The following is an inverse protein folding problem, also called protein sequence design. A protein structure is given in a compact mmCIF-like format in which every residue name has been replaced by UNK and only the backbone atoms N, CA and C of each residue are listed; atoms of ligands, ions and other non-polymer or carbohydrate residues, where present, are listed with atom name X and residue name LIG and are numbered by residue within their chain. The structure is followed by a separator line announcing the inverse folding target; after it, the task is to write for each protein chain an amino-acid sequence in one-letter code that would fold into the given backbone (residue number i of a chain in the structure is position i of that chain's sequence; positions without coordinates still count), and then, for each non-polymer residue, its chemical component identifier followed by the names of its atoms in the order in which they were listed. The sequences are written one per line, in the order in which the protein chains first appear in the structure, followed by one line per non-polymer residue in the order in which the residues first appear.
data_IF_367833791362
#
_entry.id   IF_367833791362
#
_cell.length_a   1.000
_cell.length_b   1.000
_cell.length_c   1.000
_cell.angle_alpha   90.00
_cell.angle_beta   90.00
_cell.angle_gamma   90.00
#
_symmetry.space_group_name_H-M   'P 1'
#
loop_
_entity.id
_entity.type
_entity.pdbx_description
1 polymer ?
#
# COMPACT_ATOMS: atom_id res chain seq x y z
N UNK A 1 26.12 -12.26 -87.44
CA UNK A 1 26.27 -11.43 -86.26
C UNK A 1 27.47 -11.46 -86.24
N UNK A 2 28.06 -9.66 -86.15
CA UNK A 2 29.62 -9.49 -85.67
C UNK A 2 30.16 -10.01 -84.37
N UNK A 3 31.17 -10.53 -84.15
CA UNK A 3 32.08 -10.98 -82.99
C UNK A 3 32.43 -9.60 -81.98
N UNK A 4 32.16 -8.45 -82.58
CA UNK A 4 32.66 -7.71 -81.73
C UNK A 4 30.64 -7.44 -80.86
N UNK A 5 30.07 -7.34 -81.43
CA UNK A 5 28.17 -7.67 -80.69
C UNK A 5 28.07 -8.85 -79.85
N UNK A 6 28.69 -10.06 -80.25
CA UNK A 6 28.75 -11.07 -79.12
C UNK A 6 29.69 -10.97 -78.07
N UNK A 7 30.91 -10.49 -78.03
CA UNK A 7 31.68 -9.57 -77.03
C UNK A 7 30.92 -8.66 -75.99
N UNK A 8 30.30 -7.62 -76.70
CA UNK A 8 29.87 -6.58 -76.22
C UNK A 8 28.60 -6.91 -75.92
N UNK A 9 27.68 -8.00 -75.91
CA UNK A 9 26.91 -8.69 -74.97
C UNK A 9 27.19 -9.62 -74.06
N UNK A 10 28.13 -10.10 -74.23
CA UNK A 10 29.04 -10.77 -72.98
C UNK A 10 29.26 -10.14 -72.22
N UNK A 11 29.68 -8.73 -72.25
CA UNK A 11 30.54 -7.94 -71.20
C UNK A 11 29.26 -7.28 -70.52
N UNK A 12 28.41 -7.31 -71.22
CA UNK A 12 26.53 -6.30 -70.39
C UNK A 12 26.14 -7.54 -69.45
N UNK A 13 26.53 -8.95 -69.80
CA UNK A 13 25.61 -10.09 -69.06
C UNK A 13 26.62 -9.92 -67.72
N UNK A 14 27.73 -10.17 -67.70
CA UNK A 14 28.70 -10.01 -66.71
C UNK A 14 28.55 -9.00 -65.82
N UNK A 15 28.68 -7.83 -66.35
CA UNK A 15 28.22 -6.26 -65.28
C UNK A 15 27.08 -6.61 -65.02
N UNK A 16 25.99 -6.77 -65.53
CA UNK A 16 24.49 -7.40 -64.69
C UNK A 16 24.60 -8.08 -63.46
N UNK A 17 25.48 -9.32 -63.67
CA UNK A 17 25.79 -10.58 -62.91
C UNK A 17 26.16 -9.77 -61.58
N UNK A 18 27.72 -8.95 -61.81
CA UNK A 18 28.28 -7.98 -60.75
C UNK A 18 27.28 -7.07 -60.09
N UNK A 19 26.57 -6.39 -60.86
CA UNK A 19 25.63 -5.59 -59.81
C UNK A 19 24.56 -6.11 -59.16
N UNK A 20 23.69 -7.32 -59.56
CA UNK A 20 23.25 -8.26 -58.89
C UNK A 20 23.89 -8.86 -57.30
N UNK A 21 25.48 -9.33 -57.51
CA UNK A 21 25.85 -9.25 -56.86
C UNK A 21 25.84 -8.88 -55.76
N UNK A 22 26.53 -7.34 -56.31
CA UNK A 22 26.87 -6.16 -55.23
C UNK A 22 25.21 -5.75 -54.21
N UNK A 23 24.09 -5.83 -55.23
CA UNK A 23 23.07 -5.11 -54.69
C UNK A 23 22.82 -6.30 -53.32
N UNK A 24 22.92 -7.70 -53.13
CA UNK A 24 22.37 -8.08 -52.44
C UNK A 24 23.97 -8.30 -50.92
N UNK A 25 24.68 -8.19 -50.94
CA UNK A 25 26.15 -7.56 -50.08
C UNK A 25 25.58 -6.30 -49.64
N UNK A 26 24.60 -5.54 -50.51
CA UNK A 26 24.80 -4.44 -50.05
C UNK A 26 22.91 -4.96 -48.90
N UNK A 27 22.40 -5.22 -49.47
CA UNK A 27 20.77 -5.61 -48.54
C UNK A 27 21.14 -6.41 -47.31
N UNK A 28 21.93 -7.41 -47.76
CA UNK A 28 23.00 -8.07 -46.23
C UNK A 28 23.53 -7.29 -45.56
N UNK A 29 23.99 -6.41 -45.67
CA UNK A 29 24.77 -5.36 -45.02
C UNK A 29 23.35 -4.21 -43.64
N UNK A 30 22.59 -3.79 -44.45
CA UNK A 30 21.41 -3.28 -44.05
C UNK A 30 20.56 -3.75 -43.03
N UNK A 31 20.61 -5.04 -43.16
CA UNK A 31 19.44 -6.17 -42.19
C UNK A 31 20.47 -6.31 -40.76
N UNK A 32 20.71 -5.25 -39.98
CA UNK A 32 21.46 -5.77 -38.87
C UNK A 32 19.90 -5.79 -37.74
N UNK A 33 19.29 -6.38 -37.49
CA UNK A 33 18.52 -6.95 -36.20
C UNK A 33 19.21 -6.54 -34.92
N UNK A 34 18.62 -5.60 -34.73
CA UNK A 34 19.09 -4.93 -33.44
C UNK A 34 18.21 -5.60 -32.45
N UNK A 35 18.53 -6.58 -32.09
CA UNK A 35 17.98 -7.48 -30.50
C UNK A 35 18.29 -6.83 -29.46
N UNK A 36 17.60 -5.54 -29.25
CA UNK A 36 17.72 -4.71 -28.11
C UNK A 36 16.94 -5.79 -26.69
N UNK A 37 17.39 -6.39 -26.10
CA UNK A 37 16.95 -6.78 -24.85
C UNK A 37 16.95 -5.73 -24.09
N UNK A 38 15.55 -5.54 -23.43
CA UNK A 38 15.71 -4.71 -22.64
C UNK A 38 14.95 -4.78 -21.70
N UNK A 39 15.96 -5.03 -20.70
CA UNK A 39 15.45 -5.64 -19.25
C UNK A 39 14.52 -4.76 -18.38
N UNK A 40 13.20 -4.99 -18.49
CA UNK A 40 12.20 -3.72 -17.67
C UNK A 40 12.07 -4.63 -16.72
N UNK A 41 12.59 -4.10 -15.67
CA UNK A 41 11.98 -4.73 -13.74
C UNK A 41 10.49 -4.02 -13.99
N UNK A 42 9.80 -5.09 -13.29
CA UNK A 42 8.37 -5.04 -13.15
C UNK A 42 8.23 -4.34 -11.55
N UNK A 43 7.30 -3.31 -11.15
CA UNK A 43 7.43 -2.77 -10.07
C UNK A 43 7.12 -2.99 -8.81
N UNK A 44 8.01 -3.10 -7.64
CA UNK A 44 7.48 -3.67 -6.85
C UNK A 44 6.42 -2.96 -6.05
N UNK A 45 5.32 -4.22 -5.30
CA UNK A 45 4.39 -3.98 -4.86
C UNK A 45 4.13 -4.77 -2.82
N UNK A 46 4.83 -4.45 -2.22
CA UNK A 46 5.18 -5.08 -1.28
C UNK A 46 4.36 -4.11 -0.11
N UNK A 47 3.74 -3.86 0.72
CA UNK A 47 3.64 -3.25 1.59
C UNK A 47 3.88 -4.18 2.95
N UNK A 48 4.24 -3.77 3.93
CA UNK A 48 3.90 -4.12 5.71
C UNK A 48 3.12 -3.16 6.39
N UNK A 49 2.54 -3.83 7.03
CA UNK A 49 1.59 -3.41 7.96
C UNK A 49 1.48 -3.88 9.14
N UNK A 50 2.06 -3.28 10.57
CA UNK A 50 3.09 -3.87 12.18
C UNK A 50 4.08 -4.53 11.25
N UNK A 51 4.60 -5.04 10.49
CA UNK A 51 5.69 -6.04 10.02
C UNK A 51 4.85 -7.50 9.54
N UNK A 52 4.04 -7.02 9.22
CA UNK A 52 2.64 -7.94 8.54
C UNK A 52 2.34 -7.84 7.06
N UNK A 53 2.99 -8.54 6.07
CA UNK A 53 2.81 -8.70 4.83
C UNK A 53 1.29 -8.92 4.50
N UNK A 54 0.59 -7.80 3.80
CA UNK A 54 -0.17 -7.83 3.24
C UNK A 54 -1.02 -8.19 1.95
N UNK A 55 0.45 -8.20 0.92
CA UNK A 55 0.04 -8.73 -0.72
C UNK A 55 -0.85 -9.25 -0.71
N UNK A 56 -1.26 -10.46 -0.17
CA UNK A 56 -2.36 -11.50 -0.37
C UNK A 56 -3.99 -11.05 0.25
N UNK A 57 -4.00 -9.76 0.42
CA UNK A 57 -5.39 -9.73 0.81
C UNK A 57 -5.51 -8.36 0.58
N UNK A 58 -6.61 -7.92 -0.09
CA UNK A 58 -6.80 -6.53 -0.62
C UNK A 58 -7.81 -5.77 0.24
N UNK A 59 -7.86 -6.56 1.68
CA UNK A 59 -8.45 -5.90 2.80
C UNK A 59 -8.05 -6.51 3.65
N UNK A 60 -7.32 -6.00 5.16
CA UNK A 60 -6.87 -6.81 5.99
C UNK A 60 -7.29 -6.12 7.00
N UNK A 61 -7.83 -7.07 8.09
CA UNK A 61 -8.46 -6.81 9.04
C UNK A 61 -7.17 -7.26 10.24
N UNK A 62 -6.83 -6.14 11.10
CA UNK A 62 -5.69 -6.24 11.97
C UNK A 62 -6.78 -5.90 13.44
N UNK A 63 -6.31 -6.62 14.31
CA UNK A 63 -7.24 -6.92 15.89
C UNK A 63 -5.83 -6.27 16.44
N UNK A 64 -6.32 -5.44 17.18
CA UNK A 64 -5.28 -4.36 17.71
C UNK A 64 -5.88 -4.05 19.49
N UNK A 65 -4.89 -4.60 20.40
CA UNK A 65 -5.10 -3.93 21.26
C UNK A 65 -4.61 -2.79 21.81
N UNK A 66 -5.49 -1.57 22.28
CA UNK A 66 -5.28 -0.34 22.56
C UNK A 66 -4.40 -0.11 23.61
N UNK A 67 -3.69 0.96 23.70
CA UNK A 67 -2.39 1.10 24.72
C UNK A 67 -3.22 2.08 25.30
N UNK A 68 -3.05 1.85 26.26
CA UNK A 68 -4.05 3.06 27.66
C UNK A 68 -2.63 3.76 28.41
N UNK A 69 -2.72 5.13 28.17
CA UNK A 69 -1.42 6.21 29.39
C UNK A 69 -1.95 6.07 30.42
N UNK A 70 -1.81 5.18 31.28
CA UNK A 70 -2.15 5.51 33.03
C UNK A 70 -1.95 6.91 33.43
N UNK A 71 -3.02 7.17 34.29
CA UNK A 71 -3.36 8.68 34.98
C UNK A 71 -2.86 8.55 36.26
N UNK A 72 -3.26 9.44 37.64
CA UNK A 72 -2.98 9.11 38.99
C UNK A 72 -3.74 8.41 39.21
N UNK A 73 -4.78 8.12 38.79
CA UNK A 73 -6.17 7.04 39.39
C UNK A 73 -6.13 6.01 38.64
N UNK A 74 -5.21 5.93 37.46
CA UNK A 74 -5.67 4.45 36.66
C UNK A 74 -4.30 3.98 35.88
N UNK A 75 -3.83 2.90 36.03
CA UNK A 75 -2.57 2.22 36.13
C UNK A 75 -2.55 2.41 34.60
N UNK A 76 -1.16 2.29 33.75
CA UNK A 76 -1.02 2.05 32.52
C UNK A 76 -1.49 0.73 32.22
N UNK A 77 -2.09 0.73 30.95
CA UNK A 77 -2.53 -0.52 30.12
C UNK A 77 -4.02 -0.69 30.61
N UNK A 78 -4.53 -0.04 31.94
CA UNK A 78 -5.92 -1.13 31.76
C UNK A 78 -6.68 -0.06 31.30
N UNK A 79 -7.86 -0.11 31.02
CA UNK A 79 -9.03 0.92 30.68
C UNK A 79 -9.85 0.67 31.44
N UNK A 80 -10.54 1.56 31.74
CA UNK A 80 -11.65 2.50 32.77
C UNK A 80 -12.26 3.43 32.04
N UNK A 81 -13.63 3.18 32.42
CA UNK A 81 -14.52 4.59 31.87
C UNK A 81 -13.91 5.67 32.17
N UNK A 82 -14.15 6.35 31.31
CA UNK A 82 -13.51 7.76 30.35
C UNK A 82 -12.14 7.71 30.46
N UNK A 83 -11.18 6.73 30.37
CA UNK A 83 -10.23 6.51 30.40
C UNK A 83 -9.61 6.79 28.40
N UNK A 84 -8.67 6.96 28.08
CA UNK A 84 -8.06 7.51 26.51
C UNK A 84 -7.06 6.90 26.30
N UNK A 85 -6.83 6.16 25.31
CA UNK A 85 -5.70 5.23 24.94
C UNK A 85 -5.30 5.47 23.18
N UNK A 86 -4.49 5.11 22.67
CA UNK A 86 -4.24 4.98 21.64
C UNK A 86 -3.65 3.79 20.51
N UNK A 87 -4.00 3.17 19.65
CA UNK A 87 -3.28 2.05 18.55
C UNK A 87 -2.40 2.73 17.56
N UNK A 88 -1.20 1.99 17.57
CA UNK A 88 -0.10 2.78 16.65
C UNK A 88 -0.41 1.83 15.60
N UNK A 89 -0.15 2.22 13.88
CA UNK A 89 -0.49 1.68 12.93
C UNK A 89 0.71 2.21 11.73
N UNK A 90 1.59 0.64 12.05
CA UNK A 90 2.81 1.49 11.12
C UNK A 90 2.84 0.79 9.52
N UNK A 91 2.77 1.80 8.53
CA UNK A 91 2.73 1.29 7.31
C UNK A 91 4.03 1.39 6.98
N UNK A 92 4.75 0.48 6.04
CA UNK A 92 5.99 -0.08 5.85
C UNK A 92 6.09 -0.07 4.17
N UNK A 93 6.48 1.36 3.25
CA UNK A 93 6.41 0.99 2.06
C UNK A 93 7.69 1.37 1.13
N UNK A 94 8.91 0.85 2.13
CA UNK A 94 10.27 0.43 1.55
C UNK A 94 10.43 0.00 0.32
N UNK A 95 9.83 -1.08 0.38
CA UNK A 95 9.45 -2.28 -1.06
C UNK A 95 8.60 -1.61 -1.95
N UNK A 96 8.03 -0.55 -2.24
CA UNK A 96 6.69 -0.27 -3.14
C UNK A 96 7.45 0.65 -4.13
N UNK A 97 7.05 1.10 -5.75
CA UNK A 97 7.99 1.25 -6.14
C UNK A 97 6.95 2.45 -7.17
N UNK A 98 5.70 2.67 -7.04
CA UNK A 98 4.47 3.30 -7.28
C UNK A 98 3.73 4.05 -6.34
N UNK A 99 2.92 5.22 -6.50
CA UNK A 99 2.27 5.84 -5.73
C UNK A 99 0.79 5.24 -5.02
N UNK A 100 0.50 5.03 -4.06
CA UNK A 100 -0.90 4.19 -3.50
C UNK A 100 -1.49 5.08 -2.63
N UNK A 101 -3.00 5.22 -2.83
CA UNK A 101 -3.71 5.59 -1.50
C UNK A 101 -4.08 4.45 -0.07
N UNK A 102 -4.49 4.73 0.61
CA UNK A 102 -4.36 3.84 1.96
C UNK A 102 -5.93 4.28 2.48
N UNK A 103 -6.94 3.27 2.43
CA UNK A 103 -8.34 3.78 3.84
C UNK A 103 -8.22 2.62 4.98
N UNK A 104 -8.14 3.80 5.85
CA UNK A 104 -8.18 2.30 7.68
C UNK A 104 -9.35 3.44 7.88
N UNK A 105 -10.22 2.34 8.00
CA UNK A 105 -11.98 2.10 9.07
C UNK A 105 -11.76 1.83 10.00
N UNK A 106 -11.68 2.43 11.34
CA UNK A 106 -11.61 1.43 12.40
C UNK A 106 -13.52 1.77 13.14
N UNK A 107 -13.50 0.38 13.37
CA UNK A 107 -14.59 0.43 14.44
C UNK A 107 -14.27 -0.72 15.53
N UNK A 108 -14.84 -0.97 16.23
CA UNK A 108 -15.06 -1.97 17.57
C UNK A 108 -15.60 -3.36 17.10
N UNK A 109 -14.36 -3.99 17.37
CA UNK A 109 -14.58 -5.83 16.92
C UNK A 109 -15.94 -6.44 18.43
N UNK A 110 -16.61 -6.48 17.01
CA UNK A 110 -17.47 -7.75 17.80
C UNK A 110 -17.41 -8.79 18.71
N UNK A 111 -16.50 -8.67 18.86
CA UNK A 111 -16.10 -9.75 20.34
C UNK A 111 -15.36 -9.06 21.24
N UNK A 112 -14.89 -8.04 21.78
CA UNK A 112 -15.20 -6.57 22.65
C UNK A 112 -15.71 -6.64 23.10
N UNK A 113 -15.48 -6.52 24.80
CA UNK A 113 -16.26 -6.77 25.92
C UNK A 113 -17.06 -5.09 26.45
N UNK A 114 -16.08 -3.66 25.79
CA UNK A 114 -16.26 -3.35 26.31
C UNK A 114 -16.71 -2.28 24.69
N UNK A 115 -18.34 -2.40 24.74
CA UNK A 115 -18.56 -2.19 23.57
C UNK A 115 -18.98 0.03 23.56
N UNK A 116 -18.78 -0.09 24.14
CA UNK A 116 -18.81 1.28 24.47
C UNK A 116 -17.19 2.39 24.09
N UNK A 117 -16.31 1.36 23.33
CA UNK A 117 -15.31 1.87 23.13
C UNK A 117 -15.28 3.04 21.60
N UNK A 118 -14.96 4.37 21.51
CA UNK A 118 -14.90 5.09 20.67
C UNK A 118 -14.13 5.99 20.02
N UNK A 119 -13.99 6.11 18.64
CA UNK A 119 -12.74 6.46 18.12
C UNK A 119 -12.76 7.57 17.95
N UNK A 120 -11.59 8.16 18.41
CA UNK A 120 -12.17 10.14 18.73
C UNK A 120 -11.50 11.09 17.80
N UNK A 121 -10.30 10.37 17.26
CA UNK A 121 -9.06 10.65 16.37
C UNK A 121 -8.13 10.41 15.39
N UNK A 122 -6.78 10.57 14.89
CA UNK A 122 -6.11 9.88 14.70
C UNK A 122 -5.01 11.15 14.28
N UNK A 123 -4.01 11.07 13.98
CA UNK A 123 -2.67 11.60 13.77
C UNK A 123 -2.12 10.81 12.99
N UNK A 124 -1.29 11.48 11.84
CA UNK A 124 -0.68 11.07 10.83
C UNK A 124 1.03 11.31 11.31
N UNK A 125 2.34 10.92 11.56
CA UNK A 125 3.46 11.28 11.46
C UNK A 125 3.58 12.17 12.65
N UNK A 126 2.93 12.02 13.92
CA UNK A 126 2.91 12.86 14.71
C UNK A 126 2.26 14.50 14.97
N UNK A 127 1.69 14.30 13.20
CA UNK A 127 1.06 15.73 13.20
C UNK A 127 -0.01 16.07 14.13
N UNK A 128 -0.99 16.66 13.34
CA UNK A 128 -2.16 17.41 14.57
C UNK A 128 -3.23 16.26 14.56
N UNK A 129 -3.57 16.27 16.01
CA UNK A 129 -4.79 15.34 15.75
C UNK A 129 -6.08 15.68 15.25
N UNK A 130 -6.86 15.22 13.88
CA UNK A 130 -7.52 15.00 13.57
C UNK A 130 -8.61 14.01 14.19
N UNK A 131 -10.53 14.96 14.10
CA UNK A 131 -11.50 14.00 15.14
C UNK A 131 -11.89 13.52 13.81
N UNK A 132 -12.24 12.20 14.44
CA UNK A 132 -13.01 11.05 13.39
C UNK A 132 -14.00 10.40 14.54
N UNK A 133 -14.97 9.61 14.07
CA UNK A 133 -15.71 8.88 14.84
C UNK A 133 -15.58 7.42 14.37
N UNK A 134 -16.52 6.42 15.19
CA UNK A 134 -16.48 4.99 14.89
C UNK A 134 -16.90 5.19 12.95
N UNK A 135 -16.28 4.11 12.27
CA UNK A 135 -16.45 3.45 11.55
C UNK A 135 -16.26 4.52 10.02
N UNK A 136 -15.74 5.90 10.75
CA UNK A 136 -15.29 7.11 9.46
C UNK A 136 -13.84 6.07 9.05
N UNK A 137 -13.66 6.41 7.72
CA UNK A 137 -12.37 6.25 6.96
C UNK A 137 -11.58 7.33 6.87
N UNK A 138 -10.08 6.95 7.24
CA UNK A 138 -9.19 7.39 7.09
C UNK A 138 -8.67 7.37 6.09
N UNK A 139 -8.15 8.48 4.99
CA UNK A 139 -8.29 8.10 3.60
C UNK A 139 -6.88 9.59 3.08
N UNK A 140 -5.59 8.56 3.15
CA UNK A 140 -4.59 9.67 2.08
C UNK A 140 -3.57 8.65 1.13
N UNK A 141 -2.81 9.68 0.84
CA UNK A 141 -1.86 8.93 -0.31
C UNK A 141 -0.58 8.93 0.05
N UNK A 142 0.53 8.23 -0.42
CA UNK A 142 1.61 7.84 -0.14
C UNK A 142 2.41 7.88 -1.80
N UNK A 143 2.90 9.37 -2.05
CA UNK A 143 3.15 9.63 -3.50
C UNK A 143 5.00 8.92 -3.19
N UNK A 144 5.27 8.07 -4.56
CA UNK A 144 6.50 7.23 -4.38
C UNK A 144 7.76 8.98 -5.12
N UNK A 145 7.51 10.18 -4.75
CA UNK A 145 8.13 11.00 -5.50
C UNK A 145 8.50 11.86 -3.68
N UNK A 146 8.15 11.47 -3.29
CA UNK A 146 8.18 12.03 -1.52
C UNK A 146 9.23 11.05 -0.80
N UNK A 147 9.59 9.79 -1.39
CA UNK A 147 10.44 8.95 -1.07
C UNK A 147 10.63 8.68 0.78
N UNK A 148 8.69 8.91 0.91
CA UNK A 148 8.23 8.43 2.41
C UNK A 148 7.81 6.68 3.01
N UNK A 149 8.99 6.13 3.22
CA UNK A 149 9.14 4.54 3.58
C UNK A 149 8.15 3.99 4.98
N UNK A 150 8.47 4.90 5.68
CA UNK A 150 7.22 4.74 6.93
C UNK A 150 6.41 5.56 7.04
N UNK A 151 5.14 5.36 6.92
CA UNK A 151 3.73 6.21 7.73
C UNK A 151 3.16 5.71 9.14
N UNK A 152 3.46 6.57 9.87
CA UNK A 152 2.76 6.04 11.25
C UNK A 152 1.52 6.77 11.75
N UNK A 153 0.12 6.00 11.92
CA UNK A 153 -0.93 6.81 12.30
C UNK A 153 -1.17 6.09 13.82
N UNK A 154 -1.67 7.09 14.13
CA UNK A 154 -2.17 6.77 15.94
C UNK A 154 -3.65 6.93 15.62
N UNK A 155 -4.41 6.34 15.68
CA UNK A 155 -5.56 6.15 16.14
C UNK A 155 -5.96 6.50 17.72
N UNK A 156 -6.66 7.48 18.30
CA UNK A 156 -7.02 7.54 19.67
C UNK A 156 -8.49 6.90 19.81
N UNK A 157 -8.37 6.46 20.81
CA UNK A 157 -9.40 5.42 21.26
C UNK A 157 -9.65 5.83 22.92
N UNK A 158 -11.31 5.99 23.00
CA UNK A 158 -12.12 6.58 24.47
C UNK A 158 -13.02 5.40 24.81
N UNK A 159 -13.04 4.59 26.18
CA UNK A 159 -13.96 4.09 26.79
C UNK A 159 -15.40 5.13 27.15
N UNK A 160 -16.16 6.06 26.37
CA UNK A 160 -17.32 6.19 26.40
C UNK A 160 -18.73 5.86 27.68
N UNK A 161 -17.98 7.15 28.20
CA UNK A 161 -18.87 6.62 29.58
C UNK A 161 -20.06 8.04 29.48
N UNK A 162 -20.65 8.79 28.62
CA UNK A 162 -21.23 9.44 28.73
C UNK A 162 -22.97 9.19 28.79
N UNK A 163 -23.97 9.83 28.61
CA UNK A 163 -25.35 9.20 28.63
C UNK A 163 -25.93 9.08 27.28
N UNK A 164 -24.88 9.48 26.34
CA UNK A 164 -25.20 7.91 25.18
C UNK A 164 -24.44 6.95 25.44
N UNK A 165 -23.82 6.42 26.37
CA UNK A 165 -23.05 5.00 26.34
C UNK A 165 -24.14 4.37 26.00
N UNK A 166 -23.82 2.98 25.32
CA UNK A 166 -24.75 1.52 25.36
C UNK A 166 -24.27 0.60 26.75
N UNK A 167 -23.27 0.90 27.35
CA UNK A 167 -23.12 0.19 28.70
C UNK A 167 -24.08 0.54 29.81
N UNK A 168 -24.50 -0.04 30.87
CA UNK A 168 -25.13 0.57 32.04
C UNK A 168 -23.76 -0.06 33.02
N UNK A 169 -23.69 0.88 34.48
CA UNK A 169 -22.50 1.01 35.17
C UNK A 169 -22.63 -0.31 35.47
N UNK A 170 -23.53 -1.05 35.34
CA UNK A 170 -23.45 -2.55 36.16
C UNK A 170 -22.73 -3.45 35.05
N UNK A 171 -22.53 -3.20 33.78
CA UNK A 171 -22.12 -4.15 32.69
C UNK A 171 -20.33 -3.50 32.94
N UNK A 172 -20.05 -2.18 33.08
CA UNK A 172 -19.15 -1.54 33.17
C UNK A 172 -18.30 -2.18 34.28
N UNK A 173 -18.92 -2.19 34.92
CA UNK A 173 -18.44 -3.02 36.63
C UNK A 173 -17.58 -4.37 36.53
N UNK A 174 -19.13 -5.23 36.17
CA UNK A 174 -18.67 -6.46 35.35
C UNK A 174 -17.20 -6.58 34.34
N UNK A 175 -17.62 -5.86 33.06
CA UNK A 175 -16.36 -5.95 32.38
C UNK A 175 -14.84 -5.68 32.56
N UNK A 176 -14.83 -4.75 34.25
CA UNK A 176 -13.61 -4.75 35.05
C UNK A 176 -13.38 -6.24 36.03
N UNK A 177 -14.32 -6.81 36.22
CA UNK A 177 -14.36 -8.07 37.02
C UNK A 177 -14.01 -8.77 36.67
N UNK A 178 -14.11 -9.08 34.82
CA UNK A 178 -13.90 -10.89 34.27
C UNK A 178 -12.51 -10.45 33.70
N UNK A 179 -11.69 -9.53 33.91
CA UNK A 179 -10.15 -9.29 33.18
C UNK A 179 -10.76 -9.21 31.70
N UNK A 180 -11.96 -8.57 31.11
CA UNK A 180 -12.54 -8.27 29.59
C UNK A 180 -11.55 -7.28 29.01
N UNK A 181 -11.36 -8.17 27.54
CA UNK A 181 -10.41 -6.91 26.55
C UNK A 181 -11.21 -6.11 25.89
N UNK A 182 -10.71 -4.47 25.36
CA UNK A 182 -11.21 -3.60 24.82
C UNK A 182 -10.60 -4.17 23.65
N UNK A 183 -10.85 -4.64 22.11
CA UNK A 183 -10.75 -4.73 21.43
C UNK A 183 -11.18 -3.71 19.91
N UNK A 184 -10.21 -3.01 19.47
CA UNK A 184 -10.49 -2.36 18.20
C UNK A 184 -9.95 -3.03 16.93
N UNK A 185 -10.90 -3.23 15.74
CA UNK A 185 -10.60 -3.65 14.45
C UNK A 185 -10.62 -2.26 13.48
N UNK A 186 -9.53 -2.67 12.94
CA UNK A 186 -8.95 -1.99 11.62
C UNK A 186 -9.16 -2.63 10.13
N UNK A 187 -10.17 -2.06 9.06
CA UNK A 187 -10.40 -2.55 8.02
C UNK A 187 -9.06 -1.75 7.04
N UNK A 188 -8.09 -2.26 6.51
CA UNK A 188 -7.29 -1.37 5.94
C UNK A 188 -6.90 -1.78 4.32
N UNK A 189 -7.18 -0.86 3.21
CA UNK A 189 -7.21 -1.14 2.36
C UNK A 189 -6.04 -0.69 1.26
N UNK A 190 -5.21 -1.25 0.26
CA UNK A 190 -4.45 0.00 -0.41
C UNK A 190 -4.88 -0.34 -1.91
N UNK A 191 -4.73 1.00 -2.17
CA UNK A 191 -4.94 1.03 -3.88
C UNK A 191 -4.07 1.67 -4.51
N UNK A 192 -3.15 1.12 -5.63
CA UNK A 192 -2.20 2.01 -6.63
C UNK A 192 -2.91 3.50 -7.00
N UNK A 193 -1.91 4.04 -7.14
CA UNK A 193 -2.82 5.40 -7.74
C UNK A 193 -2.03 5.42 -9.38
N UNK A 194 -3.21 5.01 -10.51
CA UNK A 194 -2.51 4.64 -11.48
C UNK A 194 -2.00 6.34 -12.51
N UNK A 195 -1.11 6.01 -13.23
CA UNK A 195 -0.57 7.62 -13.87
C UNK A 195 -1.46 8.08 -14.92
#
# INVERSE_FOLDING_TARGET
MNVVRKMTLLVAIISLLFCFSTINETYAKYNTSLEGKTNMSVARWHILVNNQDVRNNSSTSAELTPTFLGTEHIAPDVIAPTSEGYVDLIIDSSQVDVSFSYTITPDVDATSSVTDLIVTGYTVNSGEKIAINNGQSITDNIYKIDNVNLTTIRIYVKWDDSSNSKMTNEEDTNASFMDEQAKLKLNIQFIQIPN
#
